data_IF_090922812908
#
_entry.id   IF_090922812908
#
_cell.length_a   1.000
_cell.length_b   1.000
_cell.length_c   1.000
_cell.angle_alpha   90.00
_cell.angle_beta   90.00
_cell.angle_gamma   90.00
#
_symmetry.space_group_name_H-M   'P 1'
#
loop_
_entity.id
_entity.type
_entity.pdbx_description
1 polymer ?
#
# COMPACT_ATOMS: atom_id res chain seq x y z
N UNK A 1 15.01 18.04 -28.09
CA UNK A 1 16.49 18.41 -27.68
C UNK A 1 16.12 18.51 -26.02
N UNK A 2 16.56 17.74 -24.93
CA UNK A 2 16.89 17.71 -23.68
C UNK A 2 15.97 16.21 -23.34
N UNK A 3 16.28 15.63 -23.00
CA UNK A 3 17.78 15.09 -22.46
C UNK A 3 18.00 13.36 -22.02
N UNK A 4 18.74 12.87 -22.33
CA UNK A 4 19.22 11.62 -21.78
C UNK A 4 19.08 11.47 -20.13
N UNK A 5 18.22 10.46 -19.75
CA UNK A 5 18.66 10.06 -18.34
C UNK A 5 18.73 8.57 -18.89
N UNK A 6 19.73 7.65 -19.24
CA UNK A 6 20.36 6.57 -18.85
C UNK A 6 19.48 5.69 -17.64
N UNK A 7 18.66 4.87 -17.70
CA UNK A 7 18.44 3.74 -16.31
C UNK A 7 19.96 3.00 -16.65
N UNK A 8 20.53 3.70 -15.77
CA UNK A 8 22.08 2.37 -15.69
C UNK A 8 21.95 1.45 -14.67
N UNK A 9 21.74 0.07 -14.87
CA UNK A 9 21.48 -0.87 -14.51
C UNK A 9 22.51 -0.76 -13.24
N UNK A 10 22.46 0.07 -12.38
CA UNK A 10 23.23 0.55 -10.90
C UNK A 10 22.97 1.14 -10.21
N UNK A 11 21.81 1.33 -9.32
CA UNK A 11 21.28 1.74 -8.83
C UNK A 11 21.03 0.68 -7.56
N UNK A 12 22.65 0.89 -7.00
CA UNK A 12 23.15 -0.17 -5.79
C UNK A 12 22.71 0.95 -4.70
N UNK A 13 21.49 0.45 -3.93
CA UNK A 13 21.29 1.01 -2.56
C UNK A 13 22.04 2.11 -1.87
N UNK A 14 21.57 3.51 -2.85
CA UNK A 14 21.51 4.64 -2.56
C UNK A 14 21.23 4.92 -1.58
N UNK A 15 21.63 5.38 0.00
CA UNK A 15 21.66 5.76 1.38
C UNK A 15 20.61 7.37 1.12
N UNK A 16 19.40 7.17 0.82
CA UNK A 16 18.65 8.34 0.55
C UNK A 16 19.27 9.80 1.46
N UNK A 17 20.00 10.31 2.02
CA UNK A 17 20.98 11.13 2.59
C UNK A 17 21.92 11.81 1.55
N UNK A 18 21.78 11.23 0.27
CA UNK A 18 22.70 11.98 -0.42
C UNK A 18 22.17 12.67 -1.71
N UNK A 19 20.54 12.19 -2.00
CA UNK A 19 20.09 12.25 -3.18
C UNK A 19 19.61 13.58 -3.41
N UNK A 20 19.50 14.58 -4.45
CA UNK A 20 18.74 15.93 -4.97
C UNK A 20 17.19 15.91 -4.53
N UNK A 21 16.64 16.54 -4.60
CA UNK A 21 14.96 16.80 -4.32
C UNK A 21 14.35 16.06 -5.65
N UNK A 22 14.71 16.33 -6.55
CA UNK A 22 14.37 15.69 -8.17
C UNK A 22 14.32 13.73 -7.95
N UNK A 23 15.85 13.51 -7.58
CA UNK A 23 16.38 12.04 -7.19
C UNK A 23 15.22 11.08 -5.93
N UNK A 24 14.93 11.98 -4.93
CA UNK A 24 14.17 11.45 -4.07
C UNK A 24 13.25 11.02 -4.43
N UNK A 25 12.10 12.11 -5.72
CA UNK A 25 10.50 11.76 -5.79
C UNK A 25 10.68 10.01 -6.84
N UNK A 26 11.64 10.06 -7.57
CA UNK A 26 12.24 8.75 -8.11
C UNK A 26 12.03 7.76 -7.31
N UNK A 27 12.91 7.62 -6.35
CA UNK A 27 13.26 6.82 -5.51
C UNK A 27 11.91 6.37 -4.76
N UNK A 28 11.24 7.39 -4.50
CA UNK A 28 10.10 6.84 -3.81
C UNK A 28 9.08 6.24 -4.40
N UNK A 29 8.82 6.50 -5.66
CA UNK A 29 8.03 5.95 -6.75
C UNK A 29 8.50 4.85 -7.14
N UNK A 30 9.86 4.38 -7.56
CA UNK A 30 10.49 3.30 -7.54
C UNK A 30 10.26 1.69 -6.32
N UNK A 31 10.34 2.43 -4.98
CA UNK A 31 9.93 1.51 -3.71
C UNK A 31 8.67 1.43 -4.23
N UNK A 32 7.90 1.80 -4.13
CA UNK A 32 6.42 1.63 -4.49
C UNK A 32 5.82 0.71 -5.45
N UNK A 33 7.13 0.60 -6.61
CA UNK A 33 6.91 -0.10 -8.03
C UNK A 33 7.69 -1.60 -7.03
N UNK A 34 9.01 -1.85 -6.23
CA UNK A 34 8.95 -2.70 -5.88
C UNK A 34 7.85 -3.68 -5.14
N UNK A 35 7.11 -2.93 -4.12
CA UNK A 35 6.59 -3.57 -3.82
C UNK A 35 4.72 -4.08 -4.73
N UNK A 36 4.44 -3.29 -5.85
CA UNK A 36 3.65 -3.82 -6.95
C UNK A 36 4.11 -4.67 -7.26
N UNK A 37 5.32 -4.85 -7.81
CA UNK A 37 6.14 -5.96 -8.27
C UNK A 37 6.36 -7.51 -7.09
N UNK A 38 6.21 -7.42 -6.03
CA UNK A 38 6.75 -8.60 -5.14
C UNK A 38 7.97 -8.55 -4.66
N UNK A 39 8.71 -7.48 -5.03
CA UNK A 39 10.29 -7.86 -5.06
C UNK A 39 10.55 -7.41 -3.43
N UNK A 40 10.12 -8.11 -2.89
CA UNK A 40 10.07 -7.54 -1.19
C UNK A 40 11.41 -7.56 -0.61
N UNK A 41 12.21 -7.94 -1.43
CA UNK A 41 14.09 -7.81 -0.46
C UNK A 41 13.84 -6.52 -0.90
N UNK A 42 13.75 -5.74 -1.88
CA UNK A 42 13.53 -4.34 -2.26
C UNK A 42 13.34 -3.14 -1.62
N UNK A 43 12.09 -3.86 -1.30
CA UNK A 43 11.00 -2.78 -0.24
C UNK A 43 12.05 -2.64 1.15
N UNK A 44 12.06 -4.48 2.06
CA UNK A 44 12.98 -4.33 2.72
C UNK A 44 14.18 -3.61 2.98
N UNK A 45 15.15 -3.97 1.71
CA UNK A 45 16.43 -3.03 1.71
C UNK A 45 15.98 -1.48 1.69
N UNK A 46 15.07 -1.22 0.87
CA UNK A 46 14.66 0.30 1.11
C UNK A 46 14.11 0.80 2.73
N UNK A 47 13.92 0.35 3.38
CA UNK A 47 13.18 0.60 4.74
C UNK A 47 14.68 0.47 5.19
N UNK A 48 14.92 -0.50 5.63
CA UNK A 48 16.82 -0.78 6.29
C UNK A 48 17.78 0.73 5.52
N UNK A 49 17.54 1.06 4.51
CA UNK A 49 18.27 2.50 4.28
C UNK A 49 17.48 3.30 4.65
N UNK A 50 16.47 3.37 5.69
CA UNK A 50 15.89 4.49 5.94
C UNK A 50 14.14 5.21 5.67
N UNK A 51 13.85 4.67 4.59
CA UNK A 51 12.97 4.88 3.70
C UNK A 51 11.67 5.04 4.84
N UNK A 52 11.01 6.14 5.06
CA UNK A 52 9.85 6.15 6.00
C UNK A 52 8.60 5.23 5.51
N UNK A 53 8.00 4.74 6.74
CA UNK A 53 7.36 3.50 6.70
C UNK A 53 6.02 3.92 6.39
N UNK A 54 5.55 5.02 6.21
CA UNK A 54 4.08 5.70 6.17
C UNK A 54 4.73 6.61 5.31
N UNK A 55 5.42 6.76 4.29
CA UNK A 55 5.71 7.36 3.10
C UNK A 55 4.26 6.95 2.30
N UNK A 56 4.36 8.69 1.62
CA UNK A 56 2.77 8.31 0.91
C UNK A 56 3.05 8.48 -0.80
N UNK A 57 2.64 7.60 -1.72
CA UNK A 57 2.88 7.70 -3.28
C UNK A 57 1.83 8.78 -3.24
N UNK A 58 1.54 9.25 -5.01
CA UNK A 58 1.17 10.43 -5.53
C UNK A 58 -0.76 10.57 -5.21
N UNK A 59 -0.71 8.87 -4.98
CA UNK A 59 -2.21 8.34 -4.53
C UNK A 59 -2.19 8.57 -3.14
N UNK A 60 -1.29 8.67 -2.17
CA UNK A 60 -1.63 8.74 -1.31
C UNK A 60 -1.62 7.28 -0.52
N UNK A 61 -1.16 6.41 -1.29
CA UNK A 61 -1.15 4.99 -0.65
C UNK A 61 0.52 4.97 -0.41
N UNK A 62 0.27 4.00 1.32
CA UNK A 62 1.50 4.04 1.56
C UNK A 62 2.25 2.39 1.35
N UNK A 63 2.80 1.85 1.66
CA UNK A 63 4.06 0.36 1.33
C UNK A 63 2.62 -0.35 1.80
N UNK A 64 2.30 -0.27 3.20
CA UNK A 64 1.14 -1.16 3.91
C UNK A 64 -0.17 -1.47 3.01
N UNK A 65 -0.80 -0.09 2.09
CA UNK A 65 -1.66 0.05 1.08
C UNK A 65 -1.52 -0.91 0.32
N UNK A 66 -0.17 -0.67 -0.50
CA UNK A 66 0.09 -1.33 -1.91
C UNK A 66 0.01 -2.58 -1.61
N UNK A 67 0.86 -2.99 -0.56
CA UNK A 67 0.62 -4.05 0.12
C UNK A 67 -0.88 -5.50 -0.10
N UNK A 68 -1.86 -3.85 0.69
CA UNK A 68 -3.14 -4.80 0.84
C UNK A 68 -3.73 -4.80 0.02
N UNK A 69 -3.44 -3.79 -1.16
CA UNK A 69 -4.18 -4.00 -2.46
C UNK A 69 -4.14 -5.44 -3.16
N UNK A 70 -2.66 -5.70 -3.43
CA UNK A 70 -2.11 -7.00 -4.04
C UNK A 70 -2.57 -7.96 -3.22
N UNK A 71 -2.75 -8.28 -2.30
CA UNK A 71 -2.92 -9.60 -0.77
C UNK A 71 -1.60 -9.88 -0.60
N UNK A 72 -0.26 -9.18 -0.23
CA UNK A 72 0.72 -9.25 -0.50
C UNK A 72 1.22 -9.29 1.02
N UNK A 73 0.60 -10.78 1.44
CA UNK A 73 0.73 -10.68 3.07
C UNK A 73 2.31 -10.64 3.78
N UNK A 74 3.16 -10.87 3.23
CA UNK A 74 4.25 -11.00 4.02
C UNK A 74 5.27 -9.43 3.37
N UNK A 75 4.67 -9.04 2.58
CA UNK A 75 4.64 -7.09 2.84
C UNK A 75 4.40 -6.43 3.72
N UNK A 76 3.06 -6.73 3.99
CA UNK A 76 2.13 -6.20 4.94
C UNK A 76 2.44 -6.31 6.18
N UNK A 77 3.20 -7.78 6.95
CA UNK A 77 3.88 -8.34 8.01
C UNK A 77 5.01 -7.60 7.81
N UNK A 78 5.75 -7.00 7.00
CA UNK A 78 7.12 -6.50 6.96
C UNK A 78 7.20 -5.13 7.59
N UNK A 79 5.72 -4.28 6.52
CA UNK A 79 5.53 -3.03 6.87
C UNK A 79 5.21 -2.67 8.61
N UNK A 80 4.29 -3.46 9.00
CA UNK A 80 3.73 -3.68 9.96
C UNK A 80 5.07 -4.18 11.47
N UNK A 81 5.59 -5.01 11.06
CA UNK A 81 6.66 -4.86 12.15
C UNK A 81 7.57 -4.02 12.34
N UNK A 82 7.59 -3.05 10.95
CA UNK A 82 8.78 -2.00 10.89
C UNK A 82 8.07 -0.83 11.63
N UNK A 83 6.84 -0.69 12.17
CA UNK A 83 6.13 0.16 13.08
C UNK A 83 5.04 1.29 11.55
N UNK A 84 4.23 0.33 10.78
CA UNK A 84 3.53 1.11 10.20
C UNK A 84 1.90 1.40 10.47
N UNK A 85 1.67 2.64 10.04
CA UNK A 85 0.02 2.56 10.50
C UNK A 85 -0.69 1.80 10.00
N UNK A 86 -1.29 1.15 10.10
CA UNK A 86 -2.45 0.54 9.60
C UNK A 86 -3.56 1.09 8.86
N UNK A 87 -3.91 2.36 9.86
CA UNK A 87 -4.96 3.12 9.41
C UNK A 87 -5.48 4.48 8.49
N UNK A 88 -3.95 4.68 7.98
CA UNK A 88 -3.62 5.66 7.18
C UNK A 88 -4.36 5.70 5.59
N UNK A 89 -5.31 6.67 6.18
CA UNK A 89 -5.82 6.94 4.86
C UNK A 89 -5.52 7.32 3.21
N UNK A 90 -5.94 7.08 2.34
CA UNK A 90 -5.04 7.49 1.00
C UNK A 90 -6.20 8.89 0.70
N UNK A 91 -5.96 8.88 -0.63
CA UNK A 91 -6.40 10.46 -1.69
C UNK A 91 -8.13 10.30 -1.44
N UNK A 92 -8.46 8.71 -1.19
CA UNK A 92 -10.01 8.70 -1.41
C UNK A 92 -10.62 8.74 -0.20
N UNK A 93 -9.76 8.57 0.74
CA UNK A 93 -10.24 8.28 2.52
C UNK A 93 -10.12 6.59 2.76
N UNK A 94 -9.75 5.80 1.61
CA UNK A 94 -9.41 4.22 2.00
C UNK A 94 -8.95 4.54 2.72
N UNK A 95 -8.82 3.27 3.75
CA UNK A 95 -7.63 2.56 4.32
C UNK A 95 -7.35 1.56 3.91
N UNK A 96 -5.94 0.98 4.00
CA UNK A 96 -5.30 -0.51 3.43
C UNK A 96 -6.38 -1.52 3.94
N UNK A 97 -7.40 -1.88 5.29
CA UNK A 97 -8.22 -2.87 5.31
C UNK A 97 -9.53 -2.71 4.21
N UNK A 98 -9.88 -1.46 3.58
CA UNK A 98 -10.92 -1.53 2.76
C UNK A 98 -10.56 -2.26 1.31
N UNK A 99 -9.39 -1.69 1.38
CA UNK A 99 -9.01 -2.58 0.24
C UNK A 99 -8.51 -4.28 -0.18
N UNK A 100 -8.53 -4.13 1.39
CA UNK A 100 -8.28 -6.10 1.35
C UNK A 100 -9.68 -7.21 1.30
N UNK A 101 -10.41 -6.05 1.30
CA UNK A 101 -12.44 -6.69 1.18
C UNK A 101 -12.53 -6.30 0.29
N UNK A 102 -12.15 -5.14 -0.71
CA UNK A 102 -12.56 -5.00 -1.72
C UNK A 102 -11.67 -6.31 -2.95
N UNK A 103 -10.75 -6.88 -2.42
CA UNK A 103 -10.21 -7.88 -3.45
C UNK A 103 -10.30 -8.90 -3.00
N UNK A 104 -11.26 -9.12 -1.96
CA UNK A 104 -11.02 -10.69 -1.33
C UNK A 104 -9.99 -11.25 -0.25
N UNK A 105 -9.15 -10.14 -0.18
CA UNK A 105 -7.59 -10.35 0.69
C UNK A 105 -8.17 -10.98 2.45
N UNK A 106 -8.90 -11.47 2.42
CA UNK A 106 -9.84 -12.17 3.99
C UNK A 106 -8.73 -12.51 4.82
N UNK A 107 -7.65 -13.09 4.09
CA UNK A 107 -6.83 -13.71 5.44
C UNK A 107 -5.52 -12.53 5.47
N UNK A 108 -5.28 -11.57 4.65
CA UNK A 108 -4.66 -10.49 4.76
C UNK A 108 -5.68 -9.09 6.09
N UNK A 109 -6.94 -8.78 5.42
CA UNK A 109 -7.75 -8.37 6.19
C UNK A 109 -7.88 -8.88 8.25
N UNK A 110 -7.90 -9.71 7.71
CA UNK A 110 -7.95 -10.64 9.61
C UNK A 110 -7.21 -10.33 10.36
N UNK A 111 -5.64 -10.63 9.61
CA UNK A 111 -4.24 -9.69 9.73
C UNK A 111 -4.07 -8.74 10.44
N UNK A 112 -5.14 -7.54 9.42
CA UNK A 112 -4.65 -6.35 9.92
C UNK A 112 -5.62 -5.72 10.58
N UNK A 113 -6.98 -6.48 10.99
CA UNK A 113 -7.90 -6.25 12.60
C UNK A 113 -7.13 -7.04 13.55
N UNK A 114 -6.18 -8.03 13.41
CA UNK A 114 -5.28 -8.31 14.58
C UNK A 114 -4.43 -7.47 14.87
N UNK A 115 -4.11 -6.76 13.68
CA UNK A 115 -3.18 -5.73 14.85
C UNK A 115 -3.45 -3.97 14.72
N UNK A 116 -4.91 -3.93 14.41
CA UNK A 116 -5.26 -2.54 15.22
C UNK A 116 -6.37 -2.24 13.91
N UNK A 117 -6.09 -3.22 12.88
CA UNK A 117 -6.96 -2.02 11.76
C UNK A 117 -8.36 -1.84 12.55
N UNK A 118 -9.13 -0.56 12.26
CA UNK A 118 -10.27 -0.01 12.78
C UNK A 118 -11.24 -0.11 11.08
N UNK A 119 -12.12 -0.98 11.53
CA UNK A 119 -13.31 -1.26 10.56
C UNK A 119 -14.72 -0.20 10.68
N UNK A 120 -14.39 0.61 11.35
CA UNK A 120 -15.49 1.65 11.29
C UNK A 120 -14.70 2.74 10.60
N UNK A 121 -13.95 2.89 9.92
CA UNK A 121 -13.22 4.14 9.33
C UNK A 121 -14.11 4.19 8.07
N UNK A 122 -14.42 5.68 7.83
CA UNK A 122 -15.33 5.68 6.77
C UNK A 122 -14.62 6.13 5.54
N UNK A 123 -14.61 5.79 4.47
CA UNK A 123 -13.77 6.57 3.30
C UNK A 123 -14.62 7.94 2.37
N UNK A 124 -14.03 8.63 1.32
CA UNK A 124 -14.49 10.11 1.28
C UNK A 124 -15.85 10.10 0.66
N UNK A 125 -16.51 8.48 0.41
CA UNK A 125 -17.67 8.15 -0.17
C UNK A 125 -18.66 8.42 1.14
N UNK A 126 -17.90 8.30 2.48
CA UNK A 126 -18.96 7.90 3.66
C UNK A 126 -19.10 6.36 3.83
N UNK A 127 -18.37 5.54 3.31
CA UNK A 127 -19.04 4.31 3.51
C UNK A 127 -17.94 3.61 4.43
N UNK A 128 -18.15 2.71 4.92
CA UNK A 128 -17.17 1.57 5.61
C UNK A 128 -16.22 0.57 4.96
N UNK A 129 -15.43 -0.59 5.69
CA UNK A 129 -15.17 -1.43 4.79
C UNK A 129 -16.00 -2.39 4.39
N UNK A 130 -16.89 -2.85 5.43
CA UNK A 130 -17.97 -3.35 4.76
C UNK A 130 -19.03 -2.86 3.59
N UNK A 131 -19.29 -1.61 3.39
CA UNK A 131 -20.07 -1.48 2.54
C UNK A 131 -19.24 -0.85 1.21
N UNK A 132 -17.97 0.07 1.65
CA UNK A 132 -17.33 0.45 -0.07
C UNK A 132 -16.92 -0.74 -0.82
N UNK A 133 -16.80 -1.97 -0.17
CA UNK A 133 -16.48 -2.70 -0.99
C UNK A 133 -18.00 -3.55 -1.69
N UNK A 134 -18.86 -3.86 -1.19
CA UNK A 134 -20.32 -4.14 -2.11
C UNK A 134 -20.30 -3.03 -3.65
N UNK A 135 -19.46 -2.53 -3.72
CA UNK A 135 -19.38 -1.07 -4.60
C UNK A 135 -18.23 -0.84 -5.69
N UNK A 136 -17.44 -1.89 -5.40
CA UNK A 136 -16.32 -2.50 -6.37
C UNK A 136 -15.98 -3.66 -6.44
N UNK A 137 -16.85 -5.03 -6.26
CA UNK A 137 -16.75 -6.01 -6.11
C UNK A 137 -17.92 -6.46 -7.63
N UNK A 138 -17.50 -6.71 -8.26
CA UNK A 138 -18.10 -7.18 -9.29
C UNK A 138 -19.07 -8.29 -8.68
N UNK A 139 -20.73 -8.08 -9.62
CA UNK A 139 -21.67 -8.68 -8.70
C UNK A 139 -21.59 -10.34 -9.23
N UNK A 140 -20.93 -10.85 -7.63
CA UNK A 140 -20.53 -12.06 -7.60
C UNK A 140 -22.64 -12.55 -6.46
N UNK A 141 -23.72 -12.90 -7.66
CA UNK A 141 -25.02 -13.43 -7.57
C UNK A 141 -25.24 -12.65 -6.03
N UNK A 142 -26.41 -11.85 -6.23
CA UNK A 142 -27.78 -11.67 -5.56
C UNK A 142 -27.90 -12.59 -4.97
N UNK A 143 -27.81 -13.36 -3.63
CA UNK A 143 -28.70 -14.53 -3.01
C UNK A 143 -29.62 -13.20 -2.21
N UNK A 144 -30.67 -13.84 -2.43
CA UNK A 144 -31.99 -12.80 -1.71
C UNK A 144 -31.79 -13.21 -0.37
N UNK A 145 -31.35 -12.63 0.69
CA UNK A 145 -31.88 -13.32 2.05
C UNK A 145 -33.23 -12.08 2.45
N UNK A 146 -33.87 -12.72 2.22
CA UNK A 146 -35.22 -12.90 3.09
C UNK A 146 -35.58 -11.58 3.86
N UNK A 147 -36.88 -10.83 3.79
CA UNK A 147 -38.18 -10.93 4.15
C UNK A 147 -39.09 -10.46 3.08
#
# INVERSE_FOLDING_TARGET
GGGASGLSSGFKTLVPLELSLGERAEYRSQVFSFCRHKRLREVEAALDNGFPIDEQDENGNTLLFVAAQNGLRQAAKLCLRRGAHVNLQNLRGNTPLHYCFAYGHSGLAAYLIEKGADDSILNSDGLSVYEGTAKNSRPASQSPTSC
#
